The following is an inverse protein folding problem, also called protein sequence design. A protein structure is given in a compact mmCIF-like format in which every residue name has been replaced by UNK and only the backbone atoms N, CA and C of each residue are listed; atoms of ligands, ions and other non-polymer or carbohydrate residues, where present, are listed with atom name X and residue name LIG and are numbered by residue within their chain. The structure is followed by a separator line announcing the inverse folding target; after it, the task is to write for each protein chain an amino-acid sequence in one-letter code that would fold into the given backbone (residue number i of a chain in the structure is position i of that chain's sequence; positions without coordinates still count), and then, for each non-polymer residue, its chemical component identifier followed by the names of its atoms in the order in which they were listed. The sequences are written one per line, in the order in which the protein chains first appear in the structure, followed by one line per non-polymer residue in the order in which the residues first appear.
data_IF_435777625162
#
_entry.id   IF_435777625162
#
_cell.length_a   1.000
_cell.length_b   1.000
_cell.length_c   1.000
_cell.angle_alpha   90.00
_cell.angle_beta   90.00
_cell.angle_gamma   90.00
#
_symmetry.space_group_name_H-M   'P 1'
#
loop_
_entity.id
_entity.type
_entity.pdbx_description
1 polymer ?
#
# COMPACT_ATOMS: atom_id res chain seq x y z
N UNK A 1 -14.23 20.23 2.54
CA UNK A 1 -13.71 19.11 2.69
C UNK A 1 -12.25 18.79 2.66
N UNK A 2 -11.65 19.54 3.84
CA UNK A 2 -10.19 19.53 3.50
C UNK A 2 -9.12 18.28 3.05
N UNK A 3 -7.64 19.03 2.52
CA UNK A 3 -7.07 18.30 1.79
C UNK A 3 -6.61 16.57 2.89
N UNK A 4 -6.53 16.86 4.01
CA UNK A 4 -6.70 15.83 4.80
C UNK A 4 -7.52 14.72 5.25
N UNK A 5 -9.01 15.20 4.36
CA UNK A 5 -9.98 14.23 4.56
C UNK A 5 -10.18 13.63 3.43
N UNK A 6 -9.52 14.26 2.22
CA UNK A 6 -9.03 13.54 1.28
C UNK A 6 -8.17 12.40 1.04
N UNK A 7 -7.13 12.33 1.94
CA UNK A 7 -5.86 11.36 1.88
C UNK A 7 -6.66 10.53 2.99
N UNK A 8 -7.09 10.60 4.06
CA UNK A 8 -7.71 9.60 4.86
C UNK A 8 -8.99 8.59 4.22
N UNK A 9 -10.24 9.62 3.28
CA UNK A 9 -10.75 8.77 2.27
C UNK A 9 -10.07 7.67 1.37
N UNK A 10 -8.98 7.86 1.13
CA UNK A 10 -8.21 7.35 0.02
C UNK A 10 -7.50 5.94 0.57
N UNK A 11 -7.08 6.39 1.96
CA UNK A 11 -6.74 5.33 2.77
C UNK A 11 -7.73 4.33 3.22
N UNK A 12 -9.31 4.53 3.48
CA UNK A 12 -10.06 4.16 4.19
C UNK A 12 -10.47 3.17 2.93
N UNK A 13 -10.53 3.56 1.43
CA UNK A 13 -10.70 2.75 0.42
C UNK A 13 -9.59 1.82 -0.21
N UNK A 14 -8.32 1.77 0.88
CA UNK A 14 -7.25 1.19 0.36
C UNK A 14 -6.91 0.02 1.25
N UNK A 15 -7.86 0.36 2.50
CA UNK A 15 -7.80 -0.55 3.74
C UNK A 15 -8.67 -1.45 3.26
N UNK A 16 -10.09 -1.02 3.14
CA UNK A 16 -11.45 -1.84 2.98
C UNK A 16 -11.56 -2.92 1.38
N UNK A 17 -10.64 -2.26 0.32
CA UNK A 17 -10.33 -3.17 -0.92
C UNK A 17 -9.57 -4.35 -0.18
N UNK A 18 -7.56 -3.98 -0.03
CA UNK A 18 -7.31 -4.64 0.85
C UNK A 18 -7.74 -5.98 2.00
N UNK A 19 -8.63 -5.65 2.80
CA UNK A 19 -9.78 -6.06 3.45
C UNK A 19 -10.83 -7.20 2.27
N UNK A 20 -11.08 -6.87 1.38
CA UNK A 20 -12.14 -7.46 0.54
C UNK A 20 -11.20 -8.53 -0.22
N UNK A 21 -10.23 -8.32 -0.20
CA UNK A 21 -9.04 -9.70 -1.04
C UNK A 21 -8.35 -10.86 -0.20
N UNK A 22 -9.32 -10.18 0.70
CA UNK A 22 -8.62 -11.56 2.10
C UNK A 22 -7.57 -11.71 2.48
N UNK A 23 -7.45 -9.89 2.60
CA UNK A 23 -6.08 -9.73 3.68
C UNK A 23 -5.03 -10.73 3.79
N UNK A 24 -4.68 -11.57 3.29
CA UNK A 24 -2.91 -11.72 3.18
C UNK A 24 -2.72 -11.13 2.37
N UNK A 25 -1.50 -10.34 3.24
CA UNK A 25 -0.20 -10.18 2.15
C UNK A 25 0.74 -10.67 2.26
N UNK A 26 0.67 -11.79 1.38
CA UNK A 26 2.26 -12.34 1.46
C UNK A 26 3.22 -11.56 0.17
N UNK A 27 4.48 -11.69 0.59
CA UNK A 27 5.43 -10.52 -0.23
C UNK A 27 5.66 -11.59 -1.60
N UNK A 28 5.22 -12.87 -1.16
CA UNK A 28 5.01 -13.58 -2.89
C UNK A 28 3.80 -13.24 -3.85
N UNK A 29 3.06 -12.92 -3.37
CA UNK A 29 1.95 -12.48 -3.95
C UNK A 29 2.24 -11.05 -4.36
N UNK A 30 2.71 -10.59 -3.92
CA UNK A 30 3.05 -8.88 -4.75
C UNK A 30 4.25 -9.45 -5.78
N UNK A 31 4.57 -10.27 -6.14
CA UNK A 31 5.25 -10.42 -7.84
C UNK A 31 5.77 -9.38 -8.33
N UNK A 32 6.71 -9.01 -7.32
CA UNK A 32 7.60 -7.91 -8.03
C UNK A 32 8.51 -8.69 -8.62
N UNK A 33 9.14 -9.41 -8.71
CA UNK A 33 10.61 -10.03 -9.24
C UNK A 33 9.88 -11.47 -9.73
N UNK A 34 10.05 -12.57 -10.78
CA UNK A 34 9.62 -13.71 -11.24
C UNK A 34 9.26 -13.32 -13.26
N UNK A 35 9.86 -14.57 -13.54
CA UNK A 35 9.83 -14.74 -15.32
C UNK A 35 8.44 -14.79 -15.54
N UNK A 36 6.94 -14.34 -15.00
CA UNK A 36 5.85 -14.52 -15.18
C UNK A 36 5.61 -12.87 -14.98
N UNK A 37 6.44 -12.51 -14.87
CA UNK A 37 5.78 -10.92 -14.02
C UNK A 37 6.24 -9.66 -15.23
N UNK A 38 5.34 -9.23 -16.05
CA UNK A 38 4.99 -8.43 -16.81
C UNK A 38 5.81 -6.64 -16.22
N UNK A 39 6.57 -5.85 -17.34
CA UNK A 39 7.05 -4.91 -16.60
C UNK A 39 5.69 -3.85 -16.33
N UNK A 40 5.16 -3.99 -16.66
CA UNK A 40 3.59 -3.20 -16.39
C UNK A 40 3.09 -3.56 -15.23
N UNK A 41 3.18 -5.07 -14.50
CA UNK A 41 2.21 -5.63 -13.31
C UNK A 41 3.79 -5.04 -12.21
N UNK A 42 4.79 -5.05 -12.52
CA UNK A 42 6.25 -4.69 -12.05
C UNK A 42 6.04 -3.38 -11.44
N UNK A 43 5.83 -2.69 -12.19
CA UNK A 43 5.49 -0.85 -11.84
C UNK A 43 4.39 -0.86 -10.97
N UNK A 44 3.62 -1.42 -11.43
CA UNK A 44 2.25 -1.43 -10.49
C UNK A 44 2.52 -1.69 -9.50
N UNK A 45 3.06 -3.13 -9.00
CA UNK A 45 3.50 -3.76 -7.70
C UNK A 45 4.36 -2.99 -6.94
N UNK A 46 5.21 -1.96 -7.46
CA UNK A 46 6.32 -1.49 -7.09
C UNK A 46 5.55 0.08 -6.51
N UNK A 47 4.59 0.52 -7.31
CA UNK A 47 4.23 1.63 -6.49
C UNK A 47 3.02 1.36 -5.25
N UNK A 48 1.99 -0.22 -5.63
CA UNK A 48 1.55 -0.50 -4.40
C UNK A 48 2.46 -0.62 -2.82
N UNK A 49 3.37 -1.50 -3.39
CA UNK A 49 4.70 -1.87 -2.03
C UNK A 49 5.04 0.18 -1.62
N UNK A 50 5.14 0.94 -2.53
CA UNK A 50 5.86 2.01 -1.70
C UNK A 50 4.76 2.81 -1.10
N UNK A 51 3.45 2.75 -1.53
CA UNK A 51 2.41 3.16 -0.39
C UNK A 51 2.69 2.32 0.90
N UNK A 52 2.14 0.86 0.64
CA UNK A 52 2.67 0.54 2.02
C UNK A 52 3.66 0.68 2.61
N UNK A 53 5.02 0.91 2.21
CA UNK A 53 5.80 1.73 3.40
C UNK A 53 6.03 3.34 3.69
N UNK A 54 5.38 3.53 2.76
CA UNK A 54 5.15 5.55 3.06
C UNK A 54 3.88 5.11 4.47
N UNK A 55 2.95 4.54 4.11
CA UNK A 55 1.99 4.29 5.33
C UNK A 55 2.80 3.68 6.68
N UNK A 56 3.69 2.85 6.50
CA UNK A 56 4.14 2.38 8.14
C UNK A 56 5.32 3.45 8.24
N UNK A 57 5.90 4.09 7.31
CA UNK A 57 6.95 4.93 7.60
C UNK A 57 5.84 6.42 8.36
N UNK A 58 5.06 6.49 8.39
CA UNK A 58 4.07 7.43 8.47
C UNK A 58 4.02 7.34 10.19
N UNK A 59 3.18 6.09 9.88
CA UNK A 59 2.87 5.69 11.89
C UNK A 59 4.31 5.33 12.05
N UNK A 60 5.81 5.08 12.05
CA UNK A 60 7.08 5.17 12.45
C UNK A 60 6.98 6.82 12.84
N UNK A 61 6.54 7.74 12.49
CA UNK A 61 7.11 9.26 12.53
C UNK A 61 5.84 9.79 13.49
N UNK A 62 4.54 9.52 13.62
CA UNK A 62 3.61 9.35 14.44
C UNK A 62 4.05 8.98 16.11
N UNK A 63 4.63 7.86 15.98
CA UNK A 63 5.18 7.15 17.17
C UNK A 63 6.27 7.57 17.75
N UNK A 64 7.24 8.37 17.36
CA UNK A 64 8.32 9.22 17.60
C UNK A 64 8.48 10.47 17.69
N UNK A 65 7.00 11.09 17.56
CA UNK A 65 6.90 12.58 18.25
C UNK A 65 5.70 12.63 19.33
N UNK A 66 5.69 11.58 19.22
CA UNK A 66 4.35 11.04 20.72
C UNK A 66 5.23 10.42 21.90
#
# INVERSE_FOLDING_TARGET
MDWYDVVVLLLIIQVVRFRAQGGKIRLQDFKLWGKDVTPEQRRNNLMGFAVILALIGLGLLFWLVD
#
